data_IF_347724927665
#
_entry.id   IF_347724927665
#
_cell.length_a   1.000
_cell.length_b   1.000
_cell.length_c   1.000
_cell.angle_alpha   90.00
_cell.angle_beta   90.00
_cell.angle_gamma   90.00
#
_symmetry.space_group_name_H-M   'P 1'
#
loop_
_entity.id
_entity.type
_entity.pdbx_description
1 polymer ?
#
# COMPACT_ATOMS: atom_id res chain seq x y z
N UNK A 1 67.04 -23.43 19.51
CA UNK A 1 66.18 -21.62 19.29
C UNK A 1 65.63 -22.30 18.52
N UNK A 2 64.38 -22.56 18.27
CA UNK A 2 63.02 -22.09 17.39
C UNK A 2 62.80 -21.14 17.44
N UNK A 3 62.97 -20.75 16.16
CA UNK A 3 61.80 -19.23 16.04
C UNK A 3 60.47 -19.82 15.21
N UNK A 4 59.60 -19.46 16.13
CA UNK A 4 58.20 -19.39 16.29
C UNK A 4 57.41 -18.38 15.23
N UNK A 5 56.97 -18.63 13.63
CA UNK A 5 56.97 -17.67 13.27
C UNK A 5 55.66 -17.31 13.23
N UNK A 6 54.95 -16.28 14.26
CA UNK A 6 53.94 -16.29 14.33
C UNK A 6 53.25 -15.57 12.95
N UNK A 7 52.32 -16.52 12.11
CA UNK A 7 51.32 -15.85 11.05
C UNK A 7 50.32 -14.97 11.37
N UNK A 8 50.45 -13.88 11.16
CA UNK A 8 49.27 -12.65 11.09
C UNK A 8 48.01 -13.46 10.14
N UNK A 9 47.17 -13.62 10.63
CA UNK A 9 45.82 -13.94 10.06
C UNK A 9 45.18 -12.53 9.95
N UNK A 10 45.19 -11.67 8.85
CA UNK A 10 44.79 -10.49 8.64
C UNK A 10 42.88 -10.68 8.42
N UNK A 11 42.29 -11.08 8.80
CA UNK A 11 40.97 -11.32 8.84
C UNK A 11 40.01 -9.59 7.97
N UNK A 12 39.71 -9.39 6.65
CA UNK A 12 39.41 -8.41 5.96
C UNK A 12 38.25 -9.06 6.38
N UNK A 13 37.39 -8.45 7.16
CA UNK A 13 36.22 -8.06 7.17
C UNK A 13 35.40 -7.15 6.44
N UNK A 14 35.03 -7.63 5.21
CA UNK A 14 34.26 -7.09 3.46
C UNK A 14 33.45 -6.96 4.55
N UNK A 15 33.24 -5.08 4.65
CA UNK A 15 31.36 -4.85 5.11
C UNK A 15 30.87 -4.62 3.93
N UNK A 16 29.51 -5.89 4.18
CA UNK A 16 28.84 -5.62 3.24
C UNK A 16 28.19 -4.49 3.79
N UNK A 17 28.23 -3.30 3.00
CA UNK A 17 27.19 -2.08 2.97
C UNK A 17 26.08 -2.73 2.70
N UNK A 18 25.27 -3.21 3.56
CA UNK A 18 23.87 -3.44 3.84
C UNK A 18 23.28 -1.96 3.02
N UNK A 19 22.60 -1.70 2.32
CA UNK A 19 22.30 -0.11 1.82
C UNK A 19 20.71 -0.34 2.59
N UNK A 20 21.00 0.59 4.24
CA UNK A 20 20.10 0.44 4.91
C UNK A 20 18.60 1.02 4.01
N UNK A 21 17.67 -0.11 3.80
CA UNK A 21 16.45 0.58 3.71
C UNK A 21 15.58 2.00 4.24
N UNK A 22 16.16 3.46 3.63
CA UNK A 22 15.23 4.51 4.15
C UNK A 22 13.86 4.84 3.79
N UNK A 23 13.27 3.81 4.73
CA UNK A 23 11.98 3.74 4.94
C UNK A 23 11.39 4.79 5.94
N UNK A 24 10.48 5.33 5.42
CA UNK A 24 10.20 6.64 6.83
C UNK A 24 8.75 6.03 6.64
N UNK A 25 8.30 7.00 8.53
CA UNK A 25 7.20 6.74 8.51
C UNK A 25 6.31 7.73 7.89
N UNK A 26 5.01 7.39 7.12
CA UNK A 26 4.42 7.70 6.31
C UNK A 26 4.72 7.66 4.86
N UNK A 27 5.66 6.42 4.70
CA UNK A 27 6.09 6.35 3.27
C UNK A 27 4.56 5.43 3.02
N UNK A 28 4.24 5.67 1.08
CA UNK A 28 2.93 4.24 0.98
C UNK A 28 3.42 3.24 0.12
N UNK A 29 3.34 2.17 0.28
CA UNK A 29 3.46 1.03 -0.47
C UNK A 29 2.60 0.87 -1.61
N UNK A 30 2.75 0.43 -2.90
CA UNK A 30 1.74 0.33 -3.73
C UNK A 30 2.17 -1.04 -3.91
N UNK A 31 1.30 -1.57 -3.69
CA UNK A 31 1.34 -3.21 -4.37
C UNK A 31 0.94 -3.49 -5.59
N UNK A 32 1.79 -4.34 -6.89
CA UNK A 32 1.00 -4.37 -8.08
C UNK A 32 0.06 -5.54 -8.00
N UNK A 33 -0.47 -5.45 -9.30
CA UNK A 33 -1.57 -6.80 -9.43
C UNK A 33 -0.86 -7.94 -8.90
N UNK A 34 -1.91 -9.22 -8.18
CA UNK A 34 -1.43 -10.33 -7.99
C UNK A 34 -2.48 -11.37 -8.83
N UNK A 35 -2.26 -12.46 -8.57
CA UNK A 35 -3.20 -13.71 -9.57
C UNK A 35 -4.44 -13.83 -8.45
N UNK A 36 -5.46 -12.75 -8.37
CA UNK A 36 -6.26 -13.31 -7.70
C UNK A 36 -7.76 -12.77 -8.66
N UNK A 37 -8.60 -13.45 -8.51
CA UNK A 37 -10.05 -12.63 -9.03
C UNK A 37 -10.03 -11.16 -8.52
N UNK A 38 -10.36 -11.24 -7.51
CA UNK A 38 -10.26 -9.36 -6.92
C UNK A 38 -9.36 -8.87 -7.70
N UNK A 39 -8.54 -9.04 -7.78
CA UNK A 39 -6.82 -8.10 -7.94
C UNK A 39 -6.93 -7.55 -9.59
N UNK A 40 -7.51 -8.88 -10.42
CA UNK A 40 -7.61 -8.56 -11.63
C UNK A 40 -8.95 -7.98 -11.79
N UNK A 41 -9.81 -7.90 -10.95
CA UNK A 41 -11.04 -7.28 -10.88
C UNK A 41 -10.53 -5.10 -10.79
N UNK A 42 -10.21 -5.07 -10.09
CA UNK A 42 -9.47 -4.17 -9.85
C UNK A 42 -8.29 -3.17 -11.03
N UNK A 43 -7.02 -4.38 -11.30
CA UNK A 43 -6.73 -3.41 -12.40
C UNK A 43 -7.22 -3.78 -13.59
N UNK A 44 -8.38 -4.43 -13.71
CA UNK A 44 -9.18 -4.55 -14.98
C UNK A 44 -10.40 -3.25 -15.20
N UNK A 45 -10.66 -2.24 -13.73
CA UNK A 45 -11.55 -1.13 -13.69
C UNK A 45 -10.64 0.16 -13.39
N UNK A 46 -9.32 0.12 -12.88
CA UNK A 46 -8.64 0.97 -12.35
C UNK A 46 -7.39 1.62 -13.41
N UNK A 47 -7.16 0.24 -14.42
CA UNK A 47 -5.66 -0.01 -14.93
C UNK A 47 -5.50 1.24 -15.98
N UNK A 48 -4.57 1.84 -16.41
CA UNK A 48 -4.24 2.99 -17.04
C UNK A 48 -3.59 2.73 -18.13
N UNK A 49 -3.29 1.38 -18.29
CA UNK A 49 -2.50 0.99 -19.68
C UNK A 49 -1.01 1.18 -19.23
N UNK A 50 -0.57 1.55 -18.27
CA UNK A 50 0.87 1.97 -17.97
C UNK A 50 1.31 0.94 -17.39
N UNK A 51 2.84 0.61 -17.17
CA UNK A 51 3.33 -0.32 -16.95
C UNK A 51 3.58 -1.58 -15.85
N UNK A 52 2.71 -0.68 -14.82
CA UNK A 52 2.13 -0.57 -13.45
C UNK A 52 1.27 -0.98 -13.16
N UNK A 53 0.08 -1.80 -12.87
CA UNK A 53 -1.00 -1.42 -12.72
C UNK A 53 -1.28 -1.90 -10.81
N UNK A 54 -1.68 -1.06 -9.60
CA UNK A 54 -1.28 -0.94 -8.46
C UNK A 54 -3.24 -1.72 -7.84
N UNK A 55 -3.12 -2.63 -7.18
CA UNK A 55 -4.38 -3.31 -6.81
C UNK A 55 -4.27 -2.60 -4.81
N UNK A 56 -3.66 -2.59 -4.21
CA UNK A 56 -3.13 -2.34 -3.07
C UNK A 56 -2.56 -0.89 -2.24
N UNK A 57 -2.67 -0.43 -1.52
CA UNK A 57 -2.23 0.58 -0.89
C UNK A 57 -1.96 0.88 0.90
N UNK A 58 -1.07 0.59 1.50
CA UNK A 58 -0.26 0.62 2.93
C UNK A 58 0.18 1.63 3.19
N UNK A 59 0.33 2.01 4.60
CA UNK A 59 1.30 3.10 5.48
C UNK A 59 2.80 2.70 6.03
N UNK A 60 3.76 2.89 5.69
CA UNK A 60 5.08 2.47 6.53
C UNK A 60 4.92 3.39 8.23
N UNK A 61 4.93 2.48 9.20
CA UNK A 61 5.07 3.15 10.21
C UNK A 61 7.11 2.63 11.08
N UNK A 62 7.14 3.70 11.31
CA UNK A 62 9.09 3.28 11.86
C UNK A 62 8.17 3.51 13.14
N UNK A 63 8.87 2.54 13.75
CA UNK A 63 9.08 2.92 15.97
C UNK A 63 10.15 3.74 16.11
N UNK A 64 10.27 3.92 17.62
CA UNK A 64 11.55 4.17 18.54
C UNK A 64 12.47 3.50 18.28
N UNK A 65 12.35 2.52 18.12
CA UNK A 65 13.00 1.12 17.82
C UNK A 65 14.14 0.78 16.38
N UNK A 66 13.44 1.60 15.47
CA UNK A 66 13.49 1.61 14.07
C UNK A 66 12.79 0.21 13.71
N UNK A 67 11.91 -0.04 14.43
CA UNK A 67 10.92 -1.01 13.95
C UNK A 67 10.01 -0.75 12.31
N UNK A 68 9.83 -1.84 11.35
CA UNK A 68 9.16 -0.77 10.78
C UNK A 68 7.99 -2.06 10.15
N UNK A 69 6.83 -1.23 10.42
CA UNK A 69 5.46 -2.01 10.48
C UNK A 69 4.93 -1.27 9.64
N UNK A 70 3.59 -2.36 9.24
CA UNK A 70 2.86 -1.49 7.54
C UNK A 70 1.14 -1.44 8.51
N UNK A 71 0.37 -0.35 8.26
CA UNK A 71 -1.10 0.01 8.70
C UNK A 71 -1.85 -0.36 7.23
N UNK A 72 -2.39 -1.19 7.08
CA UNK A 72 -3.53 -1.59 5.71
C UNK A 72 -4.80 -1.65 6.32
N UNK A 73 -5.73 -1.27 5.54
CA UNK A 73 -7.27 -2.17 5.50
C UNK A 73 -6.91 -3.34 4.35
N UNK A 74 -6.89 -4.67 5.09
CA UNK A 74 -6.93 -5.75 4.20
C UNK A 74 -7.90 -6.42 3.77
N UNK A 75 -8.63 -7.15 3.09
CA UNK A 75 -9.74 -7.76 2.72
C UNK A 75 -10.33 -9.33 3.77
N UNK A 76 -8.81 -9.42 4.47
CA UNK A 76 -9.27 -10.72 4.94
C UNK A 76 -9.51 -10.31 6.04
N UNK A 77 -8.82 -9.11 7.22
CA UNK A 77 -9.14 -9.16 8.40
C UNK A 77 -8.99 -7.45 8.55
N UNK A 78 -9.48 -6.71 7.61
CA UNK A 78 -10.27 -5.05 7.95
C UNK A 78 -8.42 -4.28 8.18
N UNK A 79 -8.67 -3.42 8.85
CA UNK A 79 -7.70 -2.21 8.98
C UNK A 79 -6.84 -2.76 10.43
N UNK A 80 -5.31 -3.21 9.55
CA UNK A 80 -4.25 -3.84 10.66
C UNK A 80 -3.20 -3.12 10.73
N UNK A 81 -2.03 -3.54 11.42
CA UNK A 81 -0.71 -3.17 11.52
C UNK A 81 0.12 -4.69 11.32
N UNK A 82 1.12 -4.51 10.75
CA UNK A 82 1.86 -5.78 10.99
C UNK A 82 3.25 -5.44 10.64
N UNK A 83 3.73 -6.79 10.54
CA UNK A 83 5.44 -6.46 10.05
C UNK A 83 5.77 -6.37 9.02
N UNK A 84 6.40 -5.48 8.20
CA UNK A 84 7.26 -5.11 6.55
C UNK A 84 7.42 -6.84 6.34
N UNK A 85 8.41 -7.09 7.02
CA UNK A 85 8.65 -9.12 6.43
C UNK A 85 6.80 -9.50 6.24
N UNK A 86 6.02 -9.76 6.76
CA UNK A 86 4.83 -9.98 6.37
C UNK A 86 4.14 -10.07 5.65
N UNK A 87 3.97 -8.39 5.39
CA UNK A 87 3.54 -7.38 4.52
C UNK A 87 4.30 -8.24 2.83
N UNK A 88 5.51 -7.76 3.04
CA UNK A 88 6.36 -8.64 1.74
C UNK A 88 6.20 -9.36 1.46
N UNK A 89 6.06 -10.75 2.35
CA UNK A 89 5.78 -12.39 1.78
C UNK A 89 4.48 -12.34 0.95
N UNK A 90 2.99 -11.62 1.48
CA UNK A 90 2.17 -11.95 1.08
C UNK A 90 2.48 -11.24 -0.55
N UNK A 91 2.59 -10.15 -1.23
CA UNK A 91 2.86 -9.99 -1.69
C UNK A 91 3.09 -10.02 -3.07
N UNK A 92 2.05 -10.31 -4.58
CA UNK A 92 2.93 -10.69 -5.87
C UNK A 92 4.28 -10.34 -5.86
N UNK A 93 4.91 -11.19 -6.69
CA UNK A 93 6.41 -11.32 -7.06
C UNK A 93 6.83 -11.27 -8.26
N UNK A 94 7.49 -9.78 -8.74
CA UNK A 94 8.14 -9.72 -9.73
C UNK A 94 9.84 -9.97 -10.17
N UNK A 95 9.96 -10.99 -10.68
CA UNK A 95 10.94 -11.24 -10.69
C UNK A 95 11.72 -12.18 -9.43
N UNK A 96 10.65 -12.70 -8.81
CA UNK A 96 11.19 -13.99 -7.71
C UNK A 96 11.00 -12.56 -6.33
N UNK A 97 10.63 -10.97 -6.64
CA UNK A 97 10.98 -9.94 -5.44
C UNK A 97 9.32 -9.64 -5.19
N UNK A 98 9.27 -9.23 -4.44
CA UNK A 98 7.83 -8.23 -3.65
C UNK A 98 7.81 -7.79 -4.69
N UNK A 99 6.53 -7.34 -5.64
CA UNK A 99 6.08 -6.11 -5.99
C UNK A 99 5.63 -5.02 -5.85
N UNK A 100 6.39 -4.21 -5.24
CA UNK A 100 6.13 -3.33 -3.92
C UNK A 100 6.82 -2.37 -4.55
N UNK A 101 6.41 -0.89 -4.94
CA UNK A 101 6.57 0.50 -5.04
C UNK A 101 6.07 1.75 -3.79
N UNK A 102 7.35 1.91 -3.51
CA UNK A 102 7.45 2.60 -2.05
C UNK A 102 7.48 4.36 -3.03
N UNK A 103 6.47 4.57 -2.67
CA UNK A 103 6.15 6.52 -2.42
C UNK A 103 6.10 7.41 -1.24
N UNK A 104 7.19 8.66 -1.43
CA UNK A 104 6.98 9.53 -0.09
C UNK A 104 6.36 11.04 -0.71
N UNK A 105 5.54 11.27 0.03
CA UNK A 105 4.96 12.75 -0.36
C UNK A 105 6.73 13.96 -0.58
N UNK A 106 6.12 14.50 -1.17
CA UNK A 106 7.04 15.79 -2.00
C UNK A 106 6.58 17.29 -0.93
N UNK A 107 5.84 17.23 -0.24
CA UNK A 107 5.12 18.24 0.36
C UNK A 107 5.63 18.29 1.52
N UNK A 108 5.66 19.61 2.52
CA UNK A 108 5.59 19.72 3.91
C UNK A 108 3.94 19.22 4.57
N UNK A 109 3.94 18.13 5.43
CA UNK A 109 2.78 17.31 6.00
C UNK A 109 2.55 16.80 7.15
N UNK A 110 1.92 17.09 8.26
CA UNK A 110 1.96 16.00 9.41
C UNK A 110 1.63 14.78 9.13
N UNK A 111 2.63 14.29 8.72
CA UNK A 111 2.51 12.51 8.18
C UNK A 111 2.34 11.78 10.37
N UNK A 112 3.19 12.52 10.84
CA UNK A 112 2.66 11.75 12.61
C UNK A 112 1.28 11.65 12.87
N UNK A 113 0.65 12.98 12.37
CA UNK A 113 -0.95 13.09 12.42
C UNK A 113 -1.96 12.02 11.88
N UNK A 114 -1.50 11.51 10.22
CA UNK A 114 -1.57 10.46 9.22
C UNK A 114 -1.72 9.55 9.57
N UNK A 115 -0.52 9.46 10.30
CA UNK A 115 0.08 7.77 11.02
C UNK A 115 -1.12 7.86 11.83
N UNK A 116 -1.22 8.07 12.74
CA UNK A 116 -2.34 8.15 14.11
C UNK A 116 -3.52 8.15 13.87
N UNK A 117 -4.03 9.21 12.43
CA UNK A 117 -5.37 8.69 11.85
C UNK A 117 -6.13 7.40 11.80
N UNK A 118 -4.31 6.34 10.86
CA UNK A 118 -4.50 5.40 10.63
C UNK A 118 -4.98 4.47 11.72
N UNK A 119 -3.71 4.25 12.59
CA UNK A 119 -4.09 3.96 13.97
C UNK A 119 -4.71 3.76 14.70
N UNK A 120 -5.60 4.61 14.68
CA UNK A 120 -7.36 5.06 15.46
C UNK A 120 -7.90 4.10 14.91
N UNK A 121 -7.91 3.82 13.18
CA UNK A 121 -9.07 2.69 12.82
C UNK A 121 -8.45 1.29 12.61
N UNK A 122 -7.66 0.56 13.53
CA UNK A 122 -7.38 -0.49 13.56
C UNK A 122 -8.54 -1.54 14.33
N UNK A 123 -8.57 -2.52 13.66
CA UNK A 123 -10.11 -3.08 14.05
C UNK A 123 -11.33 -3.13 13.40
N UNK A 124 -11.11 -1.80 12.55
CA UNK A 124 -12.15 -1.52 11.71
C UNK A 124 -12.67 -2.62 10.73
N UNK A 125 -13.86 -2.86 9.99
CA UNK A 125 -13.35 -4.29 9.29
C UNK A 125 -13.27 -3.84 7.89
N UNK A 126 -12.75 -4.79 6.63
CA UNK A 126 -12.92 -4.36 5.44
C UNK A 126 -14.33 -3.44 4.99
N UNK A 127 -14.09 -2.79 3.84
CA UNK A 127 -15.26 -1.83 3.20
C UNK A 127 -15.73 -2.77 2.22
N UNK A 128 -16.34 -3.76 1.67
CA UNK A 128 -16.77 -4.65 0.78
C UNK A 128 -17.69 -3.59 -0.30
N UNK A 129 -18.46 -2.75 0.43
CA UNK A 129 -19.57 -1.78 0.02
C UNK A 129 -18.76 -0.65 -1.07
N UNK A 130 -17.93 -0.37 -0.61
CA UNK A 130 -16.96 0.78 -1.15
C UNK A 130 -18.07 2.15 -0.94
N UNK A 131 -18.54 2.16 0.23
CA UNK A 131 -19.12 3.38 0.35
C UNK A 131 -18.36 4.21 1.63
N UNK A 132 -19.04 5.70 1.32
CA UNK A 132 -18.13 6.61 2.15
C UNK A 132 -19.04 6.10 3.86
N UNK A 133 -18.18 6.64 4.76
CA UNK A 133 -18.53 6.92 5.78
C UNK A 133 -19.47 5.68 6.63
N UNK A 134 -19.28 4.58 6.67
CA UNK A 134 -19.83 3.36 6.90
C UNK A 134 -19.01 2.78 7.93
N UNK A 135 -18.11 3.09 8.61
CA UNK A 135 -17.39 2.52 9.46
C UNK A 135 -16.16 1.36 9.36
N UNK A 136 -16.65 0.94 7.97
CA UNK A 136 -15.31 0.43 7.05
C UNK A 136 -14.29 0.86 6.61
N UNK A 137 -13.20 0.34 6.08
CA UNK A 137 -12.35 1.04 5.37
C UNK A 137 -11.91 -0.39 4.38
N UNK A 138 -11.73 0.21 2.95
CA UNK A 138 -10.71 -0.94 1.81
C UNK A 138 -9.22 0.28 1.78
N UNK A 139 -8.20 -0.32 0.76
CA UNK A 139 -7.06 0.00 1.44
C UNK A 139 -6.67 1.80 0.88
N UNK A 140 -7.16 2.06 -0.54
CA UNK A 140 -6.80 3.38 -0.28
C UNK A 140 -7.91 4.44 0.01
N UNK A 141 -8.88 4.29 0.69
CA UNK A 141 -9.94 5.38 1.89
C UNK A 141 -9.17 5.08 2.90
N UNK A 142 -8.29 4.19 3.53
CA UNK A 142 -7.67 4.06 4.90
C UNK A 142 -6.51 5.51 4.90
N UNK A 143 -5.98 5.15 3.62
CA UNK A 143 -5.35 6.15 3.11
C UNK A 143 -5.91 7.62 2.88
N UNK A 144 -6.83 8.10 2.01
CA UNK A 144 -7.30 9.06 1.81
C UNK A 144 -8.13 9.76 3.33
N UNK A 145 -8.48 8.91 4.25
CA UNK A 145 -8.99 9.54 5.52
C UNK A 145 -8.35 9.85 6.30
N UNK A 146 -7.03 9.27 6.23
CA UNK A 146 -6.19 8.98 6.97
C UNK A 146 -5.02 10.82 7.15
N UNK A 147 -4.90 10.99 6.04
CA UNK A 147 -4.22 12.03 5.26
C UNK A 147 -4.57 13.23 4.96
N UNK A 148 -5.18 13.68 6.00
CA UNK A 148 -5.69 15.20 6.38
C UNK A 148 -4.63 16.26 6.65
N UNK A 149 -4.89 17.28 6.13
CA UNK A 149 -4.26 18.97 6.50
C UNK A 149 -4.96 19.35 8.06
N UNK A 150 -4.28 20.24 8.44
CA UNK A 150 -4.32 20.65 9.56
C UNK A 150 -5.77 21.38 9.83
N UNK A 151 -6.45 21.77 8.78
CA UNK A 151 -7.54 22.27 8.84
C UNK A 151 -8.73 21.24 8.09
N UNK A 152 -8.52 19.70 8.31
CA UNK A 152 -9.23 18.45 7.98
C UNK A 152 -9.79 18.70 6.29
N UNK A 153 -8.88 18.74 5.82
CA UNK A 153 -9.07 18.57 3.77
C UNK A 153 -7.73 17.36 3.62
N UNK A 154 -8.48 16.67 2.69
CA UNK A 154 -7.69 15.60 2.05
C UNK A 154 -6.86 16.21 1.54
N UNK A 155 -6.18 15.28 1.39
CA UNK A 155 -4.26 15.67 0.59
C UNK A 155 -4.44 15.44 -0.90
N UNK A 156 -5.15 14.19 -0.55
CA UNK A 156 -5.68 13.31 -2.10
C UNK A 156 -6.75 13.67 -2.15
N UNK A 157 -7.18 13.43 -3.52
CA UNK A 157 -8.10 13.38 -4.38
C UNK A 157 -9.29 12.23 -4.36
N UNK A 158 -10.98 12.49 -4.43
CA UNK A 158 -11.79 11.03 -4.36
C UNK A 158 -12.21 11.61 -5.97
N UNK A 159 -12.63 10.15 -6.70
CA UNK A 159 -12.65 10.43 -7.94
C UNK A 159 -14.44 9.91 -7.94
N UNK A 160 -15.33 9.96 -8.71
CA UNK A 160 -16.37 9.32 -9.32
C UNK A 160 -15.54 7.28 -9.59
N UNK A 161 -16.01 6.53 -8.45
CA UNK A 161 -15.73 5.02 -8.71
C UNK A 161 -16.23 4.35 -9.88
N UNK A 162 -15.03 3.68 -10.68
CA UNK A 162 -15.44 3.06 -11.80
C UNK A 162 -15.33 1.38 -11.57
N UNK A 163 -16.22 0.78 -11.77
CA UNK A 163 -15.94 -0.59 -11.59
C UNK A 163 -16.23 -1.64 -13.31
N UNK A 164 -15.88 -0.83 -14.18
CA UNK A 164 -16.82 -1.56 -15.76
C UNK A 164 -14.86 -1.41 -15.82
N UNK A 165 -14.91 -2.75 -17.36
CA UNK A 165 -14.31 -2.62 -18.01
C UNK A 165 -14.41 -1.58 -19.11
N UNK A 166 -13.37 -0.74 -19.94
CA UNK A 166 -13.26 0.34 -21.38
C UNK A 166 -14.11 -0.57 -21.97
N UNK A 167 -15.06 -1.70 -22.46
CA UNK A 167 -15.99 -1.73 -22.99
C UNK A 167 -17.53 -1.46 -22.33
N UNK A 168 -17.38 -1.34 -21.31
CA UNK A 168 -18.67 -1.03 -20.37
C UNK A 168 -19.23 -1.91 -19.43
N UNK A 169 -18.27 -3.21 -20.00
CA UNK A 169 -18.98 -4.59 -19.04
C UNK A 169 -18.48 -4.90 -18.05
N UNK A 170 -19.06 -5.47 -16.95
CA UNK A 170 -18.41 -5.19 -15.68
C UNK A 170 -17.98 -6.43 -14.97
N UNK A 171 -16.65 -6.86 -14.66
CA UNK A 171 -15.94 -7.81 -14.33
C UNK A 171 -17.05 -8.52 -13.46
N UNK A 172 -16.54 -10.23 -13.87
CA UNK A 172 -17.73 -10.98 -12.54
C UNK A 172 -17.06 -10.89 -11.50
N UNK A 173 -16.42 -11.06 -11.01
CA UNK A 173 -16.13 -10.87 -9.61
C UNK A 173 -17.28 -9.54 -8.92
N UNK A 174 -16.79 -8.56 -9.57
CA UNK A 174 -18.05 -7.59 -8.99
C UNK A 174 -19.56 -7.81 -8.95
N UNK A 175 -20.21 -8.32 -9.95
CA UNK A 175 -20.82 -9.05 -10.13
C UNK A 175 -21.79 -9.89 -9.17
N UNK A 176 -20.85 -11.18 -8.81
CA UNK A 176 -21.31 -11.84 -7.70
C UNK A 176 -21.16 -11.36 -6.54
N UNK A 177 -19.62 -10.38 -5.86
CA UNK A 177 -19.77 -10.07 -4.72
C UNK A 177 -21.34 -8.84 -4.65
N UNK A 178 -21.48 -8.09 -5.67
CA UNK A 178 -22.87 -7.23 -5.03
C UNK A 178 -23.62 -7.94 -5.18
N UNK A 179 -24.09 -9.29 -5.85
CA UNK A 179 -24.94 -9.89 -5.62
C UNK A 179 -25.24 -10.64 -4.32
N UNK A 180 -24.05 -11.08 -3.49
CA UNK A 180 -23.98 -11.95 -2.67
C UNK A 180 -24.60 -10.48 -0.92
N UNK A 181 -23.62 -9.29 -1.66
CA UNK A 181 -23.78 -8.45 -0.49
C UNK A 181 -25.35 -8.00 -0.27
N UNK A 182 -26.01 -8.21 -1.67
CA UNK A 182 -27.62 -7.47 -2.55
C UNK A 182 -27.53 -5.86 -2.37
N UNK A 183 -27.19 -5.86 -2.63
CA UNK A 183 -26.86 -4.19 -3.22
C UNK A 183 -26.47 -3.75 -4.54
N UNK A 184 -26.90 -2.96 -4.80
CA UNK A 184 -26.27 -2.23 -6.27
C UNK A 184 -24.75 -2.01 -6.11
N UNK A 185 -24.03 -2.43 -6.94
CA UNK A 185 -22.73 -1.57 -7.39
C UNK A 185 -22.71 -0.28 -7.47
N UNK A 186 -22.00 0.46 -6.36
CA UNK A 186 -21.63 2.14 -6.14
C UNK A 186 -20.52 2.73 -7.04
N UNK A 187 -21.55 2.42 -8.70
CA UNK A 187 -21.11 3.15 -9.70
C UNK A 187 -21.49 4.48 -9.84
N UNK A 188 -19.99 5.41 -9.62
CA UNK A 188 -19.81 6.75 -9.67
C UNK A 188 -20.25 7.25 -8.39
N UNK A 189 -20.44 6.83 -7.19
CA UNK A 189 -20.05 7.27 -5.79
C UNK A 189 -18.67 7.58 -6.00
N UNK A 190 -18.35 9.02 -4.80
CA UNK A 190 -16.99 9.07 -4.89
C UNK A 190 -16.02 8.02 -3.79
N UNK A 191 -14.70 7.92 -4.58
CA UNK A 191 -14.02 7.49 -3.62
C UNK A 191 -12.60 7.13 -4.11
N UNK A 192 -12.09 6.38 -4.26
CA UNK A 192 -9.97 6.50 -4.32
C UNK A 192 -9.96 5.02 -4.62
N UNK A 193 -8.78 4.79 -5.59
CA UNK A 193 -8.00 3.83 -5.84
C UNK A 193 -6.33 3.35 -5.88
N UNK A 194 -5.52 2.87 -6.22
CA UNK A 194 -4.46 2.82 -5.91
C UNK A 194 -3.71 3.09 -7.19
N UNK A 195 -3.86 3.11 -8.20
CA UNK A 195 -3.64 3.37 -9.33
C UNK A 195 -3.36 5.04 -9.45
N UNK A 196 -5.05 5.67 -9.41
CA UNK A 196 -4.90 6.85 -9.57
C UNK A 196 -4.05 7.43 -8.17
N UNK A 197 -4.29 7.17 -7.12
CA UNK A 197 -3.78 7.20 -5.49
C UNK A 197 -2.07 7.44 -6.05
N UNK A 198 -1.68 7.00 -7.09
CA UNK A 198 0.09 6.17 -7.75
C UNK A 198 0.57 7.27 -7.94
N UNK A 199 -0.38 7.96 -8.95
CA UNK A 199 -0.18 9.12 -10.03
C UNK A 199 -0.26 10.74 -9.27
N UNK A 200 -0.78 10.68 -7.89
CA UNK A 200 -1.11 12.00 -7.45
C UNK A 200 0.48 12.86 -7.11
N UNK A 201 0.42 13.87 -7.57
CA UNK A 201 1.65 14.98 -7.55
C UNK A 201 2.55 15.21 -6.52
N UNK A 202 1.72 15.00 -5.61
CA UNK A 202 2.27 14.92 -4.11
C UNK A 202 3.22 13.78 -3.84
N UNK A 203 3.10 12.85 -4.84
CA UNK A 203 4.00 11.62 -4.59
C UNK A 203 5.24 11.58 -5.55
N UNK A 204 6.21 10.84 -4.58
CA UNK A 204 8.06 10.39 -5.67
C UNK A 204 8.32 9.37 -5.23
N UNK A 205 8.60 8.76 -5.58
CA UNK A 205 8.78 7.17 -5.77
C UNK A 205 10.42 7.07 -5.50
N UNK A 206 10.46 6.14 -4.10
CA UNK A 206 11.65 7.14 -3.46
C UNK A 206 12.62 5.08 -4.00
N UNK A 207 11.58 4.04 -3.69
CA UNK A 207 12.04 2.74 -4.26
C UNK A 207 11.11 2.25 -4.81
N UNK A 208 11.88 0.64 -4.97
CA UNK A 208 11.14 -0.40 -5.40
C UNK A 208 11.73 -1.69 -5.12
N UNK A 209 11.15 -2.36 -4.44
CA UNK A 209 11.74 -3.76 -4.22
C UNK A 209 11.71 -5.19 -4.87
N UNK A 210 11.71 -4.79 -6.47
CA UNK A 210 12.30 -5.40 -7.56
C UNK A 210 13.07 -4.98 -8.83
#
# INVERSE_FOLDING_TARGET
>A
MEKILLTLICLSVTAVNCLALDLQTGDLLFQVRGESEFSDAISASTGTGDSLDFVHVAIIYVDLEENISVIEASPADGVRMIALSEFLSDCAKIGGKPGVVVKRLVCEFPVGDAVKNAMARIGEGYDWYYLPDNGMMYCSELIYESFLTADGRHIFQSQPMNFRLPDGSMPGFWVELYKELGVDVPEGIPGTNPNDMSKDPNLTEVFRFF
#
